data_IF_054905066682
#
_entry.id   IF_054905066682
#
_cell.length_a   1.000
_cell.length_b   1.000
_cell.length_c   1.000
_cell.angle_alpha   90.00
_cell.angle_beta   90.00
_cell.angle_gamma   90.00
#
_symmetry.space_group_name_H-M   'P 1'
#
loop_
_entity.id
_entity.type
_entity.pdbx_description
1 polymer ?
#
# COMPACT_ATOMS: atom_id res chain seq x y z
N UNK A 1 -14.73 -10.37 22.16
CA UNK A 1 -13.76 -10.66 21.21
C UNK A 1 -12.83 -9.48 20.69
N UNK A 2 -11.71 -9.80 21.00
CA UNK A 2 -10.46 -9.21 21.57
C UNK A 2 -9.90 -8.05 20.18
N UNK A 3 -9.59 -7.13 20.44
CA UNK A 3 -9.20 -5.96 19.84
C UNK A 3 -8.02 -6.30 19.50
N UNK A 4 -6.76 -6.93 20.20
CA UNK A 4 -5.39 -7.15 19.92
C UNK A 4 -5.09 -7.70 18.77
N UNK A 5 -6.05 -8.63 18.32
CA UNK A 5 -5.91 -9.67 17.15
C UNK A 5 -5.70 -9.50 15.51
N UNK A 6 -7.02 -8.17 15.65
CA UNK A 6 -6.93 -7.36 14.25
C UNK A 6 -5.81 -6.80 14.12
N UNK A 7 -5.56 -5.93 14.79
CA UNK A 7 -4.00 -5.55 15.13
C UNK A 7 -2.47 -5.83 14.70
N UNK A 8 -2.40 -7.11 15.01
CA UNK A 8 -1.10 -8.06 14.84
C UNK A 8 -1.39 -9.03 13.22
N UNK A 9 -2.50 -8.88 12.55
CA UNK A 9 -2.94 -9.46 11.32
C UNK A 9 -2.38 -8.16 10.43
N UNK A 10 -3.08 -6.88 10.71
CA UNK A 10 -2.93 -5.85 10.05
C UNK A 10 -1.51 -5.25 9.81
N UNK A 11 -0.97 -5.21 10.85
CA UNK A 11 0.21 -4.92 11.35
C UNK A 11 1.76 -6.10 10.93
N UNK A 12 1.74 -6.84 10.92
CA UNK A 12 2.31 -8.85 10.20
C UNK A 12 1.90 -8.13 8.71
N UNK A 13 0.93 -7.63 8.09
CA UNK A 13 0.53 -7.33 6.89
C UNK A 13 1.22 -6.37 6.11
N UNK A 14 1.53 -5.69 6.72
CA UNK A 14 1.99 -3.82 6.53
C UNK A 14 3.07 -3.49 7.25
N UNK A 15 3.83 -4.39 7.66
CA UNK A 15 5.62 -3.64 7.98
C UNK A 15 6.22 -4.49 8.60
N UNK A 16 6.50 -5.29 7.82
CA UNK A 16 7.36 -6.80 8.00
C UNK A 16 8.45 -5.65 7.57
N UNK A 17 9.42 -5.19 8.67
CA UNK A 17 10.48 -4.77 8.47
C UNK A 17 11.84 -5.59 8.25
N UNK A 18 12.29 -6.00 7.36
CA UNK A 18 13.24 -6.56 6.40
C UNK A 18 14.73 -6.81 7.27
N UNK A 19 14.79 -7.03 8.29
CA UNK A 19 16.36 -6.42 9.41
C UNK A 19 16.89 -8.13 8.55
N UNK A 20 18.39 -7.70 8.29
CA UNK A 20 19.23 -8.60 7.63
C UNK A 20 20.27 -9.15 8.93
N UNK A 21 20.07 -10.40 9.19
CA UNK A 21 20.32 -10.98 10.47
C UNK A 21 21.61 -12.46 10.20
N UNK A 22 22.52 -12.84 10.58
CA UNK A 22 23.46 -13.58 10.31
C UNK A 22 22.73 -15.02 9.90
N UNK A 23 21.72 -15.36 10.35
CA UNK A 23 20.75 -16.72 10.06
C UNK A 23 20.34 -16.33 8.56
N UNK A 24 19.84 -14.83 8.58
CA UNK A 24 18.97 -14.55 7.37
C UNK A 24 20.08 -14.55 5.75
N UNK A 25 21.49 -14.42 6.23
CA UNK A 25 22.25 -14.03 5.45
C UNK A 25 22.75 -15.34 5.50
N UNK A 26 22.99 -16.73 6.38
CA UNK A 26 22.95 -17.77 5.98
C UNK A 26 22.45 -18.68 4.55
N UNK A 27 20.58 -18.28 5.37
CA UNK A 27 19.90 -19.05 4.66
C UNK A 27 19.90 -18.80 3.23
N UNK A 28 19.97 -17.45 2.61
CA UNK A 28 20.10 -17.22 1.34
C UNK A 28 21.43 -17.58 0.68
N UNK A 29 22.20 -17.90 1.36
CA UNK A 29 24.18 -18.65 0.56
C UNK A 29 23.42 -20.00 0.79
N UNK A 30 22.36 -20.44 0.93
CA UNK A 30 22.07 -22.50 0.50
C UNK A 30 21.13 -22.08 -0.27
N UNK A 31 19.86 -20.45 -0.28
CA UNK A 31 18.99 -20.44 -1.29
C UNK A 31 19.16 -18.99 -2.02
N UNK A 32 20.54 -18.95 -2.75
CA UNK A 32 20.55 -17.63 -3.49
C UNK A 32 19.39 -17.55 -4.79
N UNK A 33 18.91 -18.55 -5.13
CA UNK A 33 17.62 -18.33 -6.00
C UNK A 33 16.40 -17.64 -5.37
N UNK A 34 16.43 -17.64 -3.83
CA UNK A 34 15.43 -16.84 -3.35
C UNK A 34 15.26 -15.99 -2.80
N UNK A 35 16.52 -15.04 -3.39
CA UNK A 35 16.83 -13.67 -3.27
C UNK A 35 16.15 -12.68 -4.56
N UNK A 36 15.90 -13.34 -5.68
CA UNK A 36 15.14 -12.84 -7.01
C UNK A 36 13.34 -12.37 -6.19
N UNK A 37 12.71 -13.24 -5.37
CA UNK A 37 11.66 -13.45 -4.81
C UNK A 37 11.44 -12.26 -3.64
N UNK A 38 12.30 -11.61 -3.23
CA UNK A 38 12.31 -10.31 -2.36
C UNK A 38 12.18 -9.01 -3.51
N UNK A 39 13.23 -8.85 -4.02
CA UNK A 39 12.38 -8.10 -5.48
C UNK A 39 11.13 -7.79 -6.12
N UNK A 40 11.00 -8.94 -6.46
CA UNK A 40 9.70 -9.20 -7.00
C UNK A 40 8.16 -9.26 -6.09
N UNK A 41 8.88 -9.20 -4.54
CA UNK A 41 7.65 -8.64 -3.25
C UNK A 41 7.68 -7.17 -3.54
N UNK A 42 8.75 -6.60 -3.49
CA UNK A 42 8.70 -5.37 -3.82
C UNK A 42 7.94 -4.50 -5.10
N UNK A 43 8.41 -4.63 -6.09
CA UNK A 43 7.25 -4.95 -7.36
C UNK A 43 5.90 -4.99 -7.19
N UNK A 44 5.54 -6.43 -6.39
CA UNK A 44 4.36 -7.01 -6.69
C UNK A 44 3.46 -5.36 -5.17
N UNK A 45 3.74 -5.20 -4.69
CA UNK A 45 3.19 -3.84 -3.95
C UNK A 45 2.91 -3.07 -4.76
N UNK A 46 3.47 -2.45 -5.72
CA UNK A 46 3.67 -1.33 -6.07
C UNK A 46 2.29 -2.21 -7.70
N UNK A 47 2.83 -2.92 -8.11
CA UNK A 47 1.87 -3.26 -8.77
C UNK A 47 0.20 -3.31 -8.42
N UNK A 48 -0.10 -3.78 -7.22
CA UNK A 48 -0.97 -3.79 -6.33
C UNK A 48 -1.50 -2.91 -6.23
N UNK A 49 -0.43 -1.78 -5.84
CA UNK A 49 -1.55 -0.06 -5.58
C UNK A 49 -1.67 0.26 -6.98
N UNK A 50 -0.73 0.20 -8.12
CA UNK A 50 -1.50 0.77 -9.38
C UNK A 50 -2.92 0.19 -10.03
N UNK A 51 -2.69 -1.71 -9.81
CA UNK A 51 -3.99 -1.90 -9.61
C UNK A 51 -5.52 -1.42 -9.17
N UNK A 52 -4.99 -1.54 -7.83
CA UNK A 52 -6.15 -0.62 -6.88
C UNK A 52 -6.24 0.84 -7.31
N UNK A 53 -5.06 1.27 -7.75
CA UNK A 53 -6.01 2.91 -8.31
C UNK A 53 -6.10 2.85 -9.72
N UNK A 54 -6.28 2.48 -10.53
CA UNK A 54 -7.07 2.44 -11.80
C UNK A 54 -8.25 1.88 -11.66
N UNK A 55 -8.65 0.29 -10.79
CA UNK A 55 -9.98 -0.24 -10.43
C UNK A 55 -11.13 0.99 -9.63
N UNK A 56 -10.40 1.60 -8.70
CA UNK A 56 -11.24 2.92 -7.86
C UNK A 56 -11.48 4.09 -9.17
N UNK A 57 -10.59 3.89 -9.90
CA UNK A 57 -10.92 5.24 -10.71
C UNK A 57 -11.85 4.95 -11.60
N UNK A 58 -11.62 3.54 -12.45
CA UNK A 58 -12.47 2.81 -13.31
C UNK A 58 -14.21 2.88 -12.72
N UNK A 59 -14.27 2.33 -11.46
CA UNK A 59 -15.39 2.23 -10.77
C UNK A 59 -16.58 3.68 -10.96
N UNK A 60 -15.11 4.52 -9.84
CA UNK A 60 -16.25 5.83 -9.39
C UNK A 60 -16.47 6.38 -10.83
N UNK A 61 -15.80 6.58 -12.20
CA UNK A 61 -15.77 6.97 -13.21
C UNK A 61 -17.14 6.28 -14.31
N UNK A 62 -17.33 5.04 -13.94
CA UNK A 62 -18.33 4.28 -14.49
C UNK A 62 -19.20 4.84 -13.72
N UNK A 63 -19.58 4.67 -12.51
CA UNK A 63 -20.86 4.94 -11.58
C UNK A 63 -21.27 6.00 -12.02
N UNK A 64 -20.43 7.21 -11.74
CA UNK A 64 -20.74 8.39 -12.27
C UNK A 64 -21.23 8.53 -13.94
N UNK A 65 -20.75 7.98 -14.67
CA UNK A 65 -21.32 8.35 -15.89
C UNK A 65 -22.68 7.36 -16.18
N UNK A 66 -22.52 6.32 -15.80
CA UNK A 66 -24.11 5.15 -15.76
C UNK A 66 -24.91 5.83 -14.83
N UNK A 67 -24.60 7.02 -13.83
CA UNK A 67 -25.87 7.83 -13.28
C UNK A 67 -26.34 8.83 -13.97
N UNK A 68 -25.36 9.68 -14.60
CA UNK A 68 -25.63 10.48 -15.95
C UNK A 68 -26.34 9.94 -17.11
N UNK A 69 -25.92 8.33 -17.49
CA UNK A 69 -27.11 8.56 -19.02
C UNK A 69 -28.25 7.28 -18.83
N UNK A 70 -28.40 7.28 -17.45
CA UNK A 70 -29.62 6.36 -16.65
C UNK A 70 -30.80 6.82 -15.92
N UNK A 71 -30.14 8.21 -15.90
CA UNK A 71 -30.85 9.22 -14.69
C UNK A 71 -32.70 8.70 -14.47
N UNK A 72 -33.00 8.83 -15.92
CA UNK A 72 -34.62 8.57 -15.90
C UNK A 72 -34.78 7.12 -15.48
N UNK A 73 -34.18 6.07 -15.79
CA UNK A 73 -34.83 4.77 -16.10
C UNK A 73 -34.59 3.81 -15.03
N UNK A 74 -33.63 4.52 -14.07
CA UNK A 74 -33.16 3.40 -13.06
C UNK A 74 -33.83 3.99 -11.61
N UNK A 75 -34.77 3.13 -11.09
CA UNK A 75 -35.58 3.29 -9.76
C UNK A 75 -34.44 4.16 -8.29
N UNK A 76 -35.29 4.81 -8.06
CA UNK A 76 -34.99 5.54 -6.67
C UNK A 76 -33.43 4.65 -5.99
N UNK A 77 -33.69 3.50 -5.43
CA UNK A 77 -32.79 2.54 -5.03
C UNK A 77 -31.18 2.01 -5.50
N UNK A 78 -31.79 2.21 -7.07
CA UNK A 78 -30.56 1.85 -8.13
C UNK A 78 -29.16 3.15 -7.91
N UNK A 79 -30.17 4.59 -8.06
CA UNK A 79 -29.36 5.72 -8.52
C UNK A 79 -28.75 5.87 -6.99
N UNK A 80 -29.80 5.93 -5.55
CA UNK A 80 -29.20 6.60 -4.94
C UNK A 80 -28.18 5.55 -3.68
N UNK A 81 -28.46 4.13 -3.98
CA UNK A 81 -27.89 3.29 -3.24
C UNK A 81 -26.62 2.87 -3.75
N UNK A 82 -27.08 2.07 -5.27
CA UNK A 82 -25.98 1.17 -6.14
C UNK A 82 -24.62 2.02 -6.37
N UNK A 83 -24.88 3.35 -7.12
CA UNK A 83 -24.08 4.16 -7.84
C UNK A 83 -22.81 4.67 -6.82
N UNK A 84 -24.47 5.25 -5.83
CA UNK A 84 -23.45 6.31 -4.44
C UNK A 84 -22.51 4.74 -3.81
N UNK A 85 -22.84 4.01 -3.25
CA UNK A 85 -22.32 3.57 -2.40
C UNK A 85 -20.43 2.77 -3.97
N UNK A 86 -20.75 2.72 -4.66
CA UNK A 86 -19.99 1.97 -5.71
C UNK A 86 -19.23 3.15 -6.01
N UNK A 87 -19.52 4.65 -6.24
CA UNK A 87 -18.86 6.15 -6.34
C UNK A 87 -17.88 5.59 -5.17
N UNK A 88 -18.44 5.87 -3.99
CA UNK A 88 -17.63 6.31 -2.25
C UNK A 88 -16.81 5.17 -2.14
N UNK A 89 -16.76 3.59 -2.83
CA UNK A 89 -16.10 2.96 -2.34
C UNK A 89 -14.49 2.84 -3.46
N UNK A 90 -14.67 3.09 -4.63
CA UNK A 90 -13.79 3.56 -5.59
C UNK A 90 -13.28 4.85 -5.04
N UNK A 91 -14.04 6.20 -4.87
CA UNK A 91 -13.27 6.81 -4.18
C UNK A 91 -12.07 6.65 -2.63
N UNK A 92 -12.96 5.93 -2.01
CA UNK A 92 -12.22 5.38 -0.59
C UNK A 92 -10.91 4.37 -0.94
N UNK A 93 -11.10 3.70 -2.28
CA UNK A 93 -10.27 2.58 -2.17
C UNK A 93 -8.69 3.72 -3.49
N UNK A 94 -9.06 4.37 -4.38
CA UNK A 94 -7.83 5.30 -4.93
C UNK A 94 -7.22 5.94 -4.27
N UNK A 95 -8.02 6.73 -3.23
CA UNK A 95 -8.11 7.46 -1.97
C UNK A 95 -6.81 6.64 -1.32
N UNK A 96 -6.79 5.53 -0.24
CA UNK A 96 -6.25 5.05 0.12
C UNK A 96 -4.81 4.11 -0.82
N UNK A 97 -4.70 4.37 -2.06
CA UNK A 97 -3.91 3.83 -2.96
C UNK A 97 -2.98 4.85 -2.97
N UNK A 98 -3.56 6.55 -3.07
CA UNK A 98 -2.31 7.87 -3.24
C UNK A 98 -2.22 7.57 -1.93
N UNK A 99 -2.08 7.16 -0.93
CA UNK A 99 -1.80 7.67 0.92
C UNK A 99 -1.28 6.72 0.81
N UNK A 100 -1.01 5.34 0.18
CA UNK A 100 0.16 4.25 0.36
C UNK A 100 1.44 4.64 -0.27
N UNK A 101 0.87 5.26 -1.27
CA UNK A 101 2.43 5.92 -2.16
C UNK A 101 3.03 6.83 -1.51
N UNK A 102 2.46 7.92 -1.41
CA UNK A 102 2.94 8.95 -0.62
C UNK A 102 3.74 9.00 0.92
N UNK A 103 2.92 7.76 1.64
CA UNK A 103 3.76 7.54 2.57
C UNK A 103 4.81 6.81 2.20
N UNK A 104 5.18 5.44 0.77
CA UNK A 104 6.30 5.18 0.60
C UNK A 104 7.62 5.76 0.59
N UNK A 105 7.02 7.11 -0.07
CA UNK A 105 7.66 8.48 -0.85
C UNK A 105 8.93 8.60 0.59
N UNK A 106 8.10 9.09 1.51
CA UNK A 106 8.10 9.80 2.70
C UNK A 106 9.21 8.83 3.82
N UNK A 107 8.95 7.39 4.08
CA UNK A 107 9.48 6.68 4.34
C UNK A 107 11.06 6.68 3.83
N UNK A 108 10.75 6.58 2.66
CA UNK A 108 12.55 6.12 1.97
C UNK A 108 12.75 7.64 2.07
N UNK A 109 12.48 8.57 2.27
CA UNK A 109 13.29 9.85 2.25
C UNK A 109 13.59 9.92 4.13
N UNK A 110 12.87 9.62 4.79
CA UNK A 110 13.31 9.95 6.52
C UNK A 110 14.14 8.51 6.75
N UNK A 111 14.23 7.46 6.07
CA UNK A 111 15.22 6.45 6.14
C UNK A 111 16.89 7.20 5.50
N UNK A 112 16.80 7.71 4.61
CA UNK A 112 18.20 8.34 4.37
C UNK A 112 18.43 8.96 4.35
N UNK A 113 18.01 10.52 5.25
CA UNK A 113 17.97 11.05 6.32
C UNK A 113 18.36 11.11 7.42
N UNK A 114 17.68 9.79 8.22
CA UNK A 114 17.89 9.26 9.42
C UNK A 114 19.44 8.04 9.56
N UNK A 115 19.87 7.89 8.71
CA UNK A 115 20.96 6.99 7.68
C UNK A 115 21.81 8.23 8.14
N UNK A 116 22.18 9.04 7.13
CA UNK A 116 22.84 10.35 7.44
C UNK A 116 23.27 11.30 8.65
N UNK A 117 22.31 11.56 9.30
CA UNK A 117 22.24 11.66 10.92
C UNK A 117 22.92 11.05 11.83
N UNK A 118 22.55 9.68 11.65
CA UNK A 118 23.08 8.72 12.33
C UNK A 118 24.67 8.79 12.17
N UNK A 119 24.96 8.61 10.99
CA UNK A 119 26.86 8.43 10.46
C UNK A 119 27.32 9.43 10.96
N UNK A 120 26.90 10.83 11.01
CA UNK A 120 27.48 12.40 11.40
C UNK A 120 27.18 12.45 12.93
N UNK A 121 26.48 11.54 13.35
CA UNK A 121 26.67 11.41 14.96
C UNK A 121 28.13 10.61 15.63
N UNK A 122 28.51 9.23 14.49
CA UNK A 122 29.09 8.52 14.92
C UNK A 122 30.69 8.93 14.76
N UNK A 123 30.93 9.78 13.80
CA UNK A 123 32.00 10.40 13.25
C UNK A 123 32.36 11.48 14.69
N UNK A 124 31.60 12.20 15.15
CA UNK A 124 31.82 12.85 15.92
C UNK A 124 32.28 12.39 17.58
N UNK A 125 31.66 11.06 17.65
CA UNK A 125 31.81 10.20 18.58
C UNK A 125 33.02 9.48 18.69
N UNK A 126 33.61 9.37 17.67
CA UNK A 126 35.01 8.34 17.27
C UNK A 126 36.08 9.41 17.44
N UNK A 127 35.78 11.05 17.10
CA UNK A 127 36.74 11.99 17.25
C UNK A 127 36.72 12.31 18.84
#
# INVERSE_FOLDING_TARGET
MNKENKNNVLDNFLLEKTIVTDEIVEYYRQHPDELDFIIDKEKAHTKLLASLFVLGLAITIGSCVLAYFFEDIWGKFMNDVVLDVSSELGIAIFGGAVTAYLLEILQAKQYRENIAYRNAIKARLEQ
#
